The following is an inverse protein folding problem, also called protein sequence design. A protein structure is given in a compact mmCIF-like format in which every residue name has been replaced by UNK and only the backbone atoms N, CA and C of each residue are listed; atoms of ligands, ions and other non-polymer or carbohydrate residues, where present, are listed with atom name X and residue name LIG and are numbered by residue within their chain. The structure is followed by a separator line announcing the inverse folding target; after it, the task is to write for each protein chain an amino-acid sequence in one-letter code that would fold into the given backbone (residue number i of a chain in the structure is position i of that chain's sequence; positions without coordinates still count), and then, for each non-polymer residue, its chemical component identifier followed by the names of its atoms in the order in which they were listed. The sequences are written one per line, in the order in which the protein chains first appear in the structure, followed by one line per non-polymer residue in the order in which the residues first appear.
data_IF_010012496844
#
_entry.id   IF_010012496844
#
_cell.length_a   1.000
_cell.length_b   1.000
_cell.length_c   1.000
_cell.angle_alpha   90.00
_cell.angle_beta   90.00
_cell.angle_gamma   90.00
#
_symmetry.space_group_name_H-M   'P 1'
#
loop_
_entity.id
_entity.type
_entity.pdbx_description
1 polymer ?
#
# COMPACT_ATOMS: atom_id res chain seq x y z
N UNK A 1 -22.74 -70.30 -35.59
CA UNK A 1 -21.69 -69.36 -35.27
C UNK A 1 -22.03 -68.20 -34.57
N UNK A 2 -23.38 -67.41 -34.65
CA UNK A 2 -23.91 -66.44 -34.07
C UNK A 2 -23.64 -66.36 -32.27
N UNK A 3 -23.32 -67.49 -31.67
CA UNK A 3 -23.56 -67.66 -30.35
C UNK A 3 -21.89 -66.97 -29.86
N UNK A 4 -20.81 -67.23 -30.79
CA UNK A 4 -19.50 -66.83 -30.36
C UNK A 4 -19.13 -65.20 -30.44
N UNK A 5 -20.16 -64.69 -31.65
CA UNK A 5 -19.78 -62.90 -31.97
C UNK A 5 -20.76 -62.96 -30.60
N UNK A 6 -21.42 -63.25 -30.53
CA UNK A 6 -22.44 -62.68 -28.91
C UNK A 6 -21.74 -62.67 -28.10
N UNK A 7 -20.95 -63.81 -27.31
CA UNK A 7 -20.00 -63.43 -26.36
C UNK A 7 -18.84 -62.80 -26.08
N UNK A 8 -18.44 -62.54 -27.56
CA UNK A 8 -17.28 -61.54 -27.90
C UNK A 8 -17.75 -60.12 -27.53
N UNK A 9 -19.01 -59.54 -28.13
CA UNK A 9 -19.52 -58.56 -28.17
C UNK A 9 -20.37 -58.08 -26.52
N UNK A 10 -20.11 -59.56 -25.90
CA UNK A 10 -20.93 -59.04 -24.70
C UNK A 10 -19.57 -58.80 -23.33
N UNK A 11 -18.43 -58.91 -24.44
CA UNK A 11 -17.27 -59.30 -23.14
C UNK A 11 -16.37 -57.87 -23.90
N UNK A 12 -16.58 -57.86 -24.81
CA UNK A 12 -16.04 -55.79 -25.47
C UNK A 12 -16.74 -55.05 -24.88
N UNK A 13 -18.17 -55.10 -24.40
CA UNK A 13 -18.82 -54.01 -23.67
C UNK A 13 -18.72 -54.50 -22.34
N UNK A 14 -18.50 -55.15 -21.62
CA UNK A 14 -18.32 -55.56 -20.32
C UNK A 14 -16.96 -54.83 -19.66
N UNK A 15 -15.48 -55.26 -20.74
CA UNK A 15 -14.04 -54.36 -20.85
C UNK A 15 -14.16 -53.02 -20.89
N UNK A 16 -14.77 -52.32 -21.68
CA UNK A 16 -15.06 -50.85 -22.16
C UNK A 16 -15.77 -50.48 -21.32
N UNK A 17 -16.71 -50.94 -20.32
CA UNK A 17 -17.59 -50.55 -19.02
C UNK A 17 -16.53 -50.34 -17.69
N UNK A 18 -15.45 -51.87 -17.55
CA UNK A 18 -14.13 -51.94 -16.65
C UNK A 18 -13.84 -50.81 -16.80
N UNK A 19 -13.01 -50.60 -17.65
CA UNK A 19 -11.96 -49.48 -18.12
C UNK A 19 -12.72 -47.87 -17.65
N UNK A 20 -14.15 -47.37 -18.00
CA UNK A 20 -14.56 -46.52 -18.22
C UNK A 20 -14.69 -46.09 -16.98
N UNK A 21 -15.55 -47.11 -15.92
CA UNK A 21 -15.93 -47.26 -14.50
C UNK A 21 -14.53 -46.55 -13.80
N UNK A 22 -13.91 -47.11 -14.18
CA UNK A 22 -12.33 -46.44 -12.90
C UNK A 22 -12.11 -45.01 -13.21
N UNK A 23 -11.55 -45.02 -14.48
CA UNK A 23 -11.49 -43.31 -14.53
C UNK A 23 -12.75 -42.35 -14.34
N UNK A 24 -13.70 -42.92 -14.67
CA UNK A 24 -14.66 -42.46 -13.89
C UNK A 24 -14.84 -42.03 -12.54
N UNK A 25 -14.53 -42.85 -11.91
CA UNK A 25 -14.40 -42.94 -10.44
C UNK A 25 -13.53 -42.09 -9.69
N UNK A 26 -12.09 -42.25 -10.57
CA UNK A 26 -10.92 -41.33 -10.41
C UNK A 26 -11.36 -39.61 -10.64
N UNK A 27 -12.25 -39.67 -11.72
CA UNK A 27 -12.35 -38.08 -11.93
C UNK A 27 -13.47 -37.57 -10.99
N UNK A 28 -14.55 -38.25 -10.53
CA UNK A 28 -15.30 -37.69 -9.46
C UNK A 28 -14.76 -37.69 -8.65
N UNK A 29 -13.76 -38.14 -8.34
CA UNK A 29 -13.28 -37.76 -6.83
C UNK A 29 -12.43 -36.63 -6.96
N UNK A 30 -11.77 -36.38 -7.91
CA UNK A 30 -11.13 -35.20 -7.89
C UNK A 30 -12.23 -33.97 -8.23
N UNK A 31 -13.68 -34.09 -9.03
CA UNK A 31 -14.54 -33.09 -8.78
C UNK A 31 -14.85 -32.79 -7.73
N UNK A 32 -14.60 -34.00 -6.78
CA UNK A 32 -15.43 -33.42 -5.40
C UNK A 32 -14.46 -32.80 -4.05
N UNK A 33 -13.18 -33.07 -4.79
CA UNK A 33 -12.51 -32.50 -4.15
C UNK A 33 -11.93 -31.02 -3.92
N UNK A 34 -12.02 -30.75 -5.86
CA UNK A 34 -11.91 -29.42 -5.99
C UNK A 34 -13.03 -28.64 -5.85
N UNK A 35 -14.16 -29.29 -5.52
CA UNK A 35 -15.51 -28.08 -5.04
C UNK A 35 -15.15 -27.90 -3.72
N UNK A 36 -14.68 -28.63 -2.98
CA UNK A 36 -14.48 -28.57 -1.52
C UNK A 36 -13.63 -27.50 -1.31
N UNK A 37 -12.10 -27.72 -2.35
CA UNK A 37 -11.42 -26.42 -2.17
C UNK A 37 -12.04 -25.48 -2.74
N UNK A 38 -12.54 -25.22 -3.70
CA UNK A 38 -13.08 -24.00 -4.13
C UNK A 38 -14.06 -23.54 -2.87
N UNK A 39 -14.64 -23.74 -2.49
CA UNK A 39 -15.84 -23.90 -1.33
C UNK A 39 -15.14 -23.27 0.27
N UNK A 40 -13.49 -23.72 0.45
CA UNK A 40 -12.71 -23.39 1.47
C UNK A 40 -12.10 -22.25 1.06
N UNK A 41 -11.82 -22.31 -0.60
CA UNK A 41 -10.89 -21.01 -0.41
C UNK A 41 -11.76 -19.20 -0.96
N UNK A 42 -13.22 -19.50 -1.16
CA UNK A 42 -14.04 -18.79 -1.37
C UNK A 42 -14.98 -17.92 0.04
N UNK A 43 -14.73 -18.99 1.15
CA UNK A 43 -14.86 -18.25 2.80
C UNK A 43 -14.00 -17.57 3.25
N UNK A 44 -12.49 -18.36 2.61
CA UNK A 44 -11.29 -17.84 3.20
C UNK A 44 -11.42 -16.25 2.46
N UNK A 45 -11.47 -15.99 1.60
CA UNK A 45 -11.35 -14.26 1.18
C UNK A 45 -12.51 -13.85 1.27
N UNK A 46 -13.83 -14.57 1.56
CA UNK A 46 -14.88 -13.62 2.13
C UNK A 46 -14.22 -13.11 3.74
N UNK A 47 -13.77 -14.00 4.12
CA UNK A 47 -13.07 -13.99 5.66
C UNK A 47 -12.10 -12.54 5.93
N UNK A 48 -11.23 -12.83 4.97
CA UNK A 48 -9.93 -11.51 4.25
C UNK A 48 -10.89 -10.39 3.97
N UNK A 49 -11.71 -10.53 3.26
CA UNK A 49 -12.27 -9.08 2.69
C UNK A 49 -13.51 -8.52 3.74
N UNK A 50 -13.83 -9.32 4.28
CA UNK A 50 -14.73 -8.61 6.20
C UNK A 50 -13.07 -8.32 6.81
N UNK A 51 -12.08 -8.15 7.06
CA UNK A 51 -11.40 -8.27 7.42
C UNK A 51 -10.86 -6.94 7.46
N UNK A 52 -10.20 -7.23 6.05
CA UNK A 52 -9.94 -5.49 5.13
C UNK A 52 -10.79 -4.42 5.77
N UNK A 53 -11.82 -4.89 4.99
CA UNK A 53 -13.13 -4.05 5.34
C UNK A 53 -13.29 -3.14 7.37
N UNK A 54 -13.08 -4.12 8.14
CA UNK A 54 -13.11 -4.08 9.86
C UNK A 54 -11.78 -3.01 9.86
N UNK A 55 -10.73 -3.53 9.34
CA UNK A 55 -8.94 -2.78 9.21
C UNK A 55 -9.48 -1.42 8.78
N UNK A 56 -10.17 -1.25 7.49
CA UNK A 56 -10.48 0.41 7.11
C UNK A 56 -11.15 1.09 7.49
N UNK A 57 -12.27 0.53 8.37
CA UNK A 57 -12.79 1.38 9.45
C UNK A 57 -12.58 2.14 10.64
N UNK A 58 -11.60 0.79 10.80
CA UNK A 58 -10.56 1.09 12.53
C UNK A 58 -9.97 2.28 12.05
N UNK A 59 -8.97 2.01 10.76
CA UNK A 59 -7.95 3.24 10.03
C UNK A 59 -8.58 4.64 10.37
N UNK A 60 -9.96 4.40 9.01
CA UNK A 60 -10.70 5.24 9.21
C UNK A 60 -11.40 6.32 10.48
N UNK A 61 -11.69 5.67 11.20
CA UNK A 61 -11.80 6.02 12.72
C UNK A 61 -11.02 6.88 13.77
N UNK A 62 -9.82 6.08 13.12
CA UNK A 62 -8.49 6.35 14.29
C UNK A 62 -7.77 7.58 14.07
N UNK A 63 -7.98 7.65 12.66
CA UNK A 63 -7.61 8.78 11.92
C UNK A 63 -8.43 10.25 11.98
N UNK A 64 -7.91 11.01 12.45
CA UNK A 64 -8.67 12.39 12.67
C UNK A 64 -8.87 12.87 11.31
N UNK A 65 -9.96 13.45 10.92
CA UNK A 65 -10.16 14.14 9.45
C UNK A 65 -8.94 15.02 9.03
N UNK A 66 -8.34 14.52 8.23
CA UNK A 66 -7.67 15.78 7.15
C UNK A 66 -8.23 15.72 6.05
N UNK A 67 -8.92 16.87 5.13
CA UNK A 67 -9.56 17.15 4.30
C UNK A 67 -8.25 16.36 2.81
N UNK A 68 -9.17 15.85 2.13
CA UNK A 68 -8.71 14.93 0.89
C UNK A 68 -7.63 16.00 0.01
N UNK A 69 -7.06 15.00 -0.58
CA UNK A 69 -6.71 15.50 -2.07
C UNK A 69 -5.23 14.52 -2.44
N UNK A 70 -5.22 13.92 -3.42
CA UNK A 70 -4.31 13.39 -4.20
C UNK A 70 -3.27 12.28 -4.04
N UNK A 71 -3.33 11.06 -4.36
CA UNK A 71 -2.72 10.15 -4.99
C UNK A 71 -1.24 10.35 -5.60
N UNK A 72 -0.23 10.49 -5.29
CA UNK A 72 1.14 9.70 -5.28
C UNK A 72 2.12 8.95 -4.39
N UNK A 73 2.48 8.41 -4.97
CA UNK A 73 3.25 7.34 -3.73
C UNK A 73 4.58 8.54 -3.12
N UNK A 74 4.46 9.23 -2.34
CA UNK A 74 5.14 10.09 -1.56
C UNK A 74 6.43 9.33 -0.81
N UNK A 75 7.54 9.78 -1.33
CA UNK A 75 8.85 8.22 -1.21
C UNK A 75 8.69 9.48 0.82
N UNK A 76 8.87 8.47 1.37
CA UNK A 76 8.73 8.84 2.84
C UNK A 76 9.93 9.80 3.17
N UNK A 77 9.56 11.32 2.84
CA UNK A 77 10.93 12.28 3.16
C UNK A 77 11.14 11.85 4.64
N UNK A 78 12.05 11.33 5.23
CA UNK A 78 12.96 11.27 6.39
C UNK A 78 12.86 12.47 6.76
N UNK A 79 12.58 13.31 7.70
CA UNK A 79 12.56 14.57 8.68
C UNK A 79 13.85 13.97 9.85
N UNK A 80 14.88 15.27 10.18
CA UNK A 80 15.58 15.07 11.03
C UNK A 80 15.23 16.11 11.32
N UNK A 81 15.50 16.70 12.89
CA UNK A 81 15.74 17.76 13.47
C UNK A 81 16.95 18.43 13.54
N UNK A 82 17.84 17.42 13.75
CA UNK A 82 19.01 17.96 13.52
C UNK A 82 19.84 18.53 12.84
N UNK A 83 19.49 17.75 11.35
CA UNK A 83 19.58 17.98 9.86
C UNK A 83 19.07 19.33 9.67
N UNK A 84 17.99 20.01 10.10
CA UNK A 84 16.90 20.47 9.55
C UNK A 84 17.58 22.03 10.02
N UNK A 85 17.83 21.68 11.97
CA UNK A 85 18.99 22.93 12.27
C UNK A 85 19.74 23.25 11.64
N UNK A 86 20.70 22.36 11.14
CA UNK A 86 21.81 22.68 10.72
C UNK A 86 21.91 23.32 9.17
N UNK A 87 20.88 22.58 8.49
CA UNK A 87 20.71 23.12 7.23
C UNK A 87 20.65 24.93 7.55
N UNK A 88 19.68 25.45 8.57
CA UNK A 88 19.79 26.59 8.60
C UNK A 88 20.74 27.11 9.07
N UNK A 89 21.85 27.16 10.15
CA UNK A 89 22.40 27.29 10.16
C UNK A 89 23.68 27.89 9.48
N UNK A 90 23.66 26.36 8.32
CA UNK A 90 24.52 26.57 7.13
C UNK A 90 24.36 27.27 5.93
N UNK A 91 22.79 27.91 6.49
CA UNK A 91 22.04 29.22 5.12
C UNK A 91 22.67 30.67 6.14
N UNK A 92 22.67 30.51 7.35
CA UNK A 92 22.75 31.61 8.07
C UNK A 92 21.41 32.38 8.17
N UNK A 93 20.89 31.34 8.43
CA UNK A 93 19.35 32.25 8.40
C UNK A 93 18.94 32.09 9.86
N UNK A 94 18.00 32.95 10.56
CA UNK A 94 17.41 33.09 11.74
C UNK A 94 16.29 32.11 11.51
N UNK A 95 15.41 31.83 12.81
CA UNK A 95 14.48 30.71 12.72
C UNK A 95 13.08 31.49 12.58
N UNK A 96 13.12 33.01 12.16
CA UNK A 96 11.95 34.07 12.03
C UNK A 96 12.30 33.72 10.09
N UNK A 97 13.36 33.76 9.42
CA UNK A 97 13.46 33.86 8.16
C UNK A 97 13.56 32.38 7.46
N UNK A 98 13.59 31.17 8.07
CA UNK A 98 13.44 30.11 7.61
C UNK A 98 11.58 29.67 8.11
N UNK A 99 11.36 30.23 9.10
CA UNK A 99 9.38 30.12 9.31
C UNK A 99 8.98 30.90 7.78
N UNK A 100 9.02 32.25 7.42
CA UNK A 100 8.93 33.02 6.27
C UNK A 100 8.95 32.13 5.13
N UNK A 101 10.46 31.27 4.60
CA UNK A 101 11.13 30.53 3.85
C UNK A 101 10.00 29.27 3.52
N UNK A 102 9.70 28.39 4.97
CA UNK A 102 8.62 27.51 4.64
C UNK A 102 7.26 27.81 4.92
N UNK A 103 7.08 28.90 4.57
CA UNK A 103 5.47 29.48 5.19
C UNK A 103 4.75 29.28 6.27
N UNK A 104 5.50 28.70 7.31
CA UNK A 104 5.29 27.99 8.73
C UNK A 104 5.53 29.42 9.86
N UNK A 105 4.71 29.53 10.83
CA UNK A 105 5.29 30.40 12.26
C UNK A 105 6.43 29.47 12.77
N UNK A 106 7.38 30.77 13.29
CA UNK A 106 8.33 30.87 14.37
C UNK A 106 8.52 29.78 15.32
N UNK A 107 7.35 29.84 15.93
CA UNK A 107 6.87 28.70 16.71
C UNK A 107 7.09 27.31 16.58
N UNK A 108 6.62 27.02 15.07
CA UNK A 108 6.74 26.13 14.38
C UNK A 108 8.23 25.32 14.13
N UNK A 109 8.58 26.23 13.79
CA UNK A 109 10.22 26.05 13.31
C UNK A 109 10.93 25.70 14.75
N UNK A 110 10.50 26.17 15.85
CA UNK A 110 11.13 25.69 16.92
C UNK A 110 10.92 24.63 17.21
N UNK A 111 9.82 24.53 17.18
CA UNK A 111 9.18 22.74 17.90
C UNK A 111 9.75 21.40 16.49
N UNK A 112 10.27 22.11 15.50
CA UNK A 112 10.51 21.28 14.65
C UNK A 112 11.98 20.82 15.01
N UNK A 113 12.80 22.08 15.18
CA UNK A 113 14.19 21.92 15.32
C UNK A 113 14.63 21.52 17.10
N UNK A 114 13.75 21.22 18.19
CA UNK A 114 14.09 20.46 18.85
C UNK A 114 13.36 19.40 18.66
N UNK A 115 12.81 18.64 18.10
CA UNK A 115 11.96 17.21 17.74
C UNK A 115 10.88 17.41 18.51
N UNK A 116 10.15 18.33 19.29
CA UNK A 116 8.83 17.97 19.72
C UNK A 116 7.93 17.51 18.71
N UNK A 117 7.73 18.20 17.69
CA UNK A 117 6.78 18.01 16.69
C UNK A 117 7.23 18.07 15.97
N UNK A 118 6.50 16.62 14.71
CA UNK A 118 7.24 16.52 13.67
C UNK A 118 6.40 17.26 12.20
N UNK A 119 7.22 18.22 11.41
CA UNK A 119 6.21 18.88 9.99
C UNK A 119 5.13 17.91 9.86
N UNK A 120 3.90 18.24 9.28
CA UNK A 120 2.90 17.51 8.04
C UNK A 120 3.78 17.62 6.53
N UNK A 121 3.02 16.25 5.82
CA UNK A 121 3.31 16.00 4.82
C UNK A 121 3.78 17.42 3.72
N UNK A 122 2.54 18.62 3.93
CA UNK A 122 2.90 19.66 3.10
C UNK A 122 4.22 20.30 3.04
N UNK A 123 4.51 20.78 4.77
CA UNK A 123 5.76 21.24 4.70
C UNK A 123 6.82 20.39 4.55
N UNK A 124 6.51 19.20 4.78
CA UNK A 124 8.35 18.52 4.44
C UNK A 124 8.65 18.33 3.40
N UNK A 125 7.36 19.10 1.90
CA UNK A 125 7.96 18.86 0.66
C UNK A 125 8.59 20.19 0.83
N UNK A 126 7.78 21.09 1.07
CA UNK A 126 8.59 22.60 0.82
C UNK A 126 10.06 22.76 1.53
N UNK A 127 10.16 21.92 2.93
CA UNK A 127 11.42 21.86 3.63
C UNK A 127 12.26 20.68 2.94
N UNK A 128 11.86 19.72 1.75
CA UNK A 128 12.98 19.28 0.68
C UNK A 128 13.25 20.31 -0.54
N UNK A 129 11.83 21.19 -0.76
CA UNK A 129 12.45 22.22 -1.69
C UNK A 129 13.37 23.23 -1.18
N UNK A 130 13.35 23.38 0.20
CA UNK A 130 14.50 24.15 0.53
C UNK A 130 16.26 23.63 0.64
N UNK A 131 16.07 22.50 1.02
CA UNK A 131 17.31 21.76 1.32
C UNK A 131 18.29 21.69 -0.44
N UNK A 132 17.27 21.75 -1.40
CA UNK A 132 18.10 21.95 -2.80
C UNK A 132 18.91 23.61 -3.05
N UNK A 133 18.01 24.92 -2.15
CA UNK A 133 18.63 25.92 -2.06
C UNK A 133 20.27 25.88 -1.99
N UNK A 134 20.71 26.91 -2.73
CA UNK A 134 21.60 27.75 -2.00
C UNK A 134 21.63 28.79 -0.76
N UNK A 135 22.68 29.35 -0.39
CA UNK A 135 22.73 30.38 0.57
C UNK A 135 22.24 31.93 -0.59
N UNK A 136 22.52 32.01 -1.76
CA UNK A 136 22.50 33.42 -2.46
C UNK A 136 20.52 33.11 -2.25
N UNK A 137 20.02 32.03 -3.22
CA UNK A 137 18.60 32.13 -3.70
C UNK A 137 17.80 31.69 -2.38
N UNK A 138 18.00 30.78 -1.76
CA UNK A 138 17.27 31.59 -0.06
C UNK A 138 17.33 33.01 0.00
N UNK A 139 18.11 33.75 0.83
CA UNK A 139 18.11 34.75 0.65
C UNK A 139 17.16 35.93 -0.55
N UNK A 140 17.64 35.73 -1.40
CA UNK A 140 16.89 36.05 -2.80
C UNK A 140 15.43 35.92 -2.68
N UNK A 141 14.88 34.33 -2.12
CA UNK A 141 13.30 34.45 -2.32
C UNK A 141 12.76 35.37 -1.07
N UNK A 142 13.58 35.52 0.18
CA UNK A 142 12.94 35.88 1.66
C UNK A 142 13.00 37.49 0.54
N UNK A 143 13.54 38.29 0.22
CA UNK A 143 13.86 39.31 -0.54
C UNK A 143 12.43 39.54 -1.17
N UNK A 144 12.50 38.81 -1.97
CA UNK A 144 10.80 38.26 -3.09
C UNK A 144 9.92 37.93 -2.38
N UNK A 145 9.66 37.81 -1.06
CA UNK A 145 8.47 37.30 -0.01
C UNK A 145 8.87 38.77 0.98
N UNK A 146 9.26 39.53 1.21
CA UNK A 146 9.45 41.32 2.08
C UNK A 146 8.77 41.86 0.91
N UNK A 147 8.57 41.72 -0.57
CA UNK A 147 8.10 43.27 -1.63
C UNK A 147 6.67 42.48 -1.68
#
# INVERSE_FOLDING_TARGET
MTTLINALKSEITRLARKEIKTDLLSLRKSVTAQRSEIAALKREIKALQSQVKSNQKTLKTVQPASPAEDETPRRVLRFSAERFAAQRAKLGLSQAQMAQLVGASTVSIYKWETGKVRPRAAQLERIAAIRKLGKREAMARLAAAES
#
